data_IF_180043752291
#
_entry.id   IF_180043752291
#
_cell.length_a   1.000
_cell.length_b   1.000
_cell.length_c   1.000
_cell.angle_alpha   90.00
_cell.angle_beta   90.00
_cell.angle_gamma   90.00
#
_symmetry.space_group_name_H-M   'P 1'
#
loop_
_entity.id
_entity.type
_entity.pdbx_description
1 polymer ?
#
# COMPACT_ATOMS: atom_id res chain seq x y z
N UNK A 1 4.45 -20.86 -5.29
CA UNK A 1 3.93 -22.41 -4.22
C UNK A 1 2.91 -21.58 -3.59
N UNK A 2 2.22 -21.95 -3.26
CA UNK A 2 1.17 -21.77 -2.59
C UNK A 2 1.29 -22.92 -1.27
N UNK A 3 1.80 -22.15 0.17
CA UNK A 3 1.67 -21.97 1.38
C UNK A 3 0.48 -22.26 1.77
N UNK A 4 0.00 -23.17 2.22
CA UNK A 4 -1.27 -23.20 2.90
C UNK A 4 -0.68 -23.53 4.92
N UNK A 5 -1.13 -22.35 5.36
CA UNK A 5 -0.85 -22.29 7.27
C UNK A 5 -2.04 -22.32 7.22
N UNK A 6 -1.94 -23.55 7.92
CA UNK A 6 -3.57 -23.73 9.39
C UNK A 6 -2.99 -23.25 10.67
N UNK A 7 -4.35 -21.81 11.05
CA UNK A 7 -3.47 -21.65 12.75
C UNK A 7 -4.96 -21.90 13.21
N UNK A 8 -4.34 -22.71 14.61
CA UNK A 8 -5.44 -22.87 15.33
C UNK A 8 -4.93 -21.56 16.55
N UNK A 9 -6.44 -21.32 16.63
CA UNK A 9 -6.73 -20.05 17.06
C UNK A 9 -7.01 -20.45 18.92
N UNK A 10 -6.44 -20.50 19.93
CA UNK A 10 -6.90 -20.25 21.45
C UNK A 10 -7.90 -18.68 21.43
N UNK A 11 -8.87 -19.17 22.04
CA UNK A 11 -9.65 -18.06 22.07
C UNK A 11 -8.95 -17.86 23.92
N UNK A 12 -8.35 -16.19 24.00
CA UNK A 12 -8.15 -15.92 24.86
C UNK A 12 -8.11 -14.48 24.81
N UNK A 13 -9.45 -13.25 24.94
CA UNK A 13 -10.11 -12.57 25.22
C UNK A 13 -8.59 -11.56 26.43
N UNK A 14 -7.95 -10.73 25.83
CA UNK A 14 -7.50 -9.79 26.16
C UNK A 14 -7.46 -8.34 25.48
N UNK A 15 -7.87 -7.52 26.77
CA UNK A 15 -8.14 -6.04 26.50
C UNK A 15 -7.23 -5.45 25.68
N UNK A 16 -7.36 -5.88 24.04
CA UNK A 16 -5.99 -4.44 23.32
C UNK A 16 -6.71 -3.16 23.63
N UNK A 17 -6.24 -1.92 23.75
CA UNK A 17 -6.30 -0.85 23.82
C UNK A 17 -7.14 -0.38 22.13
N UNK A 18 -8.03 -1.18 22.03
CA UNK A 18 -8.40 -0.79 20.65
C UNK A 18 -8.42 0.87 20.14
N UNK A 19 -7.28 1.70 19.51
CA UNK A 19 -7.93 2.77 19.18
C UNK A 19 -8.90 3.14 18.21
N UNK A 20 -9.88 3.51 19.12
CA UNK A 20 -10.68 3.70 18.01
C UNK A 20 -10.93 4.67 17.09
N UNK A 21 -11.24 4.42 16.03
CA UNK A 21 -10.53 4.88 14.39
C UNK A 21 -12.36 6.17 14.09
N UNK A 22 -11.88 6.64 13.48
CA UNK A 22 -13.13 7.40 12.86
C UNK A 22 -14.40 6.68 12.53
N UNK A 23 -13.90 5.89 11.54
CA UNK A 23 -14.83 4.80 10.94
C UNK A 23 -15.72 4.12 12.27
N UNK A 24 -14.77 3.41 13.03
CA UNK A 24 -15.42 2.93 14.53
C UNK A 24 -16.53 3.99 14.94
N UNK A 25 -16.10 5.06 15.63
CA UNK A 25 -17.07 6.44 15.67
C UNK A 25 -17.98 6.37 15.22
N UNK A 26 -18.16 6.37 13.71
CA UNK A 26 -19.58 6.57 12.52
C UNK A 26 -20.15 5.01 13.08
N UNK A 27 -20.02 4.21 12.94
CA UNK A 27 -20.42 2.71 13.43
C UNK A 27 -21.24 2.77 14.82
N UNK A 28 -20.33 3.22 15.57
CA UNK A 28 -21.12 3.38 17.08
C UNK A 28 -22.18 4.36 17.48
N UNK A 29 -21.56 5.65 16.29
CA UNK A 29 -22.84 6.10 16.53
C UNK A 29 -24.34 6.19 15.68
N UNK A 30 -23.96 5.04 14.62
CA UNK A 30 -25.43 4.91 13.55
C UNK A 30 -25.60 3.43 14.89
N UNK A 31 -24.91 2.42 15.16
CA UNK A 31 -25.65 1.54 16.24
C UNK A 31 -26.42 2.29 17.84
N UNK A 32 -26.19 3.81 18.02
CA UNK A 32 -26.56 4.65 18.87
C UNK A 32 -28.37 5.09 18.02
N UNK A 33 -28.19 5.35 16.96
CA UNK A 33 -29.59 5.55 16.20
C UNK A 33 -30.59 4.75 16.05
N UNK A 34 -29.77 3.35 15.81
CA UNK A 34 -30.26 1.95 15.99
C UNK A 34 -30.74 1.84 16.73
N UNK A 35 -30.49 2.18 18.27
CA UNK A 35 -31.02 1.56 19.18
C UNK A 35 -32.29 2.43 19.67
N UNK A 36 -32.04 3.71 19.15
CA UNK A 36 -33.18 4.62 20.25
C UNK A 36 -34.06 4.80 18.82
N UNK A 37 -34.06 3.37 17.96
CA UNK A 37 -35.31 3.97 17.22
C UNK A 37 -37.10 4.15 17.03
N UNK A 38 -37.18 3.85 18.60
CA UNK A 38 -38.71 3.94 18.85
C UNK A 38 -39.04 5.70 19.32
N UNK A 39 -37.81 6.37 19.48
CA UNK A 39 -37.59 7.96 19.11
C UNK A 39 -37.77 8.51 18.42
N UNK A 40 -36.75 7.93 17.50
CA UNK A 40 -36.69 8.69 16.21
C UNK A 40 -38.40 8.76 15.26
N UNK A 41 -38.42 9.48 14.89
CA UNK A 41 -40.42 9.55 13.99
C UNK A 41 -40.35 9.20 12.95
N UNK A 42 -38.88 9.58 12.63
CA UNK A 42 -38.70 8.46 10.83
C UNK A 42 -38.49 7.16 10.75
N UNK A 43 -38.06 6.71 11.60
CA UNK A 43 -38.31 5.25 12.14
C UNK A 43 -39.32 4.95 12.62
N UNK A 44 -40.31 5.33 12.60
CA UNK A 44 -41.52 4.78 13.08
C UNK A 44 -41.75 3.64 11.93
N UNK A 45 -41.95 4.53 10.96
CA UNK A 45 -42.07 3.50 9.36
C UNK A 45 -40.72 2.45 9.33
N UNK A 46 -41.28 1.08 9.70
CA UNK A 46 -40.47 0.13 9.83
C UNK A 46 -39.69 -0.28 8.31
N UNK A 47 -40.04 0.07 7.17
CA UNK A 47 -39.69 0.17 5.64
C UNK A 47 -38.68 1.18 5.66
N UNK A 48 -38.55 2.41 6.20
CA UNK A 48 -37.45 3.57 6.23
C UNK A 48 -36.33 3.30 6.66
N UNK A 49 -36.50 2.08 7.79
CA UNK A 49 -35.94 1.74 8.63
C UNK A 49 -34.92 0.73 7.83
N UNK A 50 -35.41 -0.06 7.69
CA UNK A 50 -35.30 -1.28 6.66
C UNK A 50 -34.26 -0.98 5.46
N UNK A 51 -34.77 0.37 4.67
CA UNK A 51 -33.95 0.84 3.92
C UNK A 51 -32.96 1.31 4.20
N UNK A 52 -32.88 2.41 5.09
CA UNK A 52 -31.64 2.89 5.72
C UNK A 52 -30.06 1.83 6.02
N UNK A 53 -31.20 0.96 7.04
CA UNK A 53 -30.06 -0.10 7.44
C UNK A 53 -29.28 -0.63 6.27
N UNK A 54 -29.68 -1.24 4.79
CA UNK A 54 -29.79 -1.86 4.31
C UNK A 54 -28.37 -1.07 3.29
N UNK A 55 -28.92 0.54 3.21
CA UNK A 55 -27.79 1.75 2.27
C UNK A 55 -26.46 1.63 3.38
N UNK A 56 -26.57 1.94 4.50
CA UNK A 56 -25.20 1.89 5.13
C UNK A 56 -24.62 0.29 5.88
N UNK A 57 -25.21 -1.07 5.35
CA UNK A 57 -24.52 -2.17 5.13
C UNK A 57 -23.69 -2.07 3.82
N UNK A 58 -24.20 -1.22 2.33
CA UNK A 58 -23.79 -1.46 1.48
C UNK A 58 -22.66 0.09 0.93
N UNK A 59 -22.62 0.74 2.23
CA UNK A 59 -21.54 1.72 2.18
C UNK A 59 -20.50 0.92 2.34
N UNK A 60 -20.34 -0.40 2.87
CA UNK A 60 -19.11 -1.13 3.73
C UNK A 60 -18.30 -0.39 4.62
N UNK A 61 -18.54 0.57 5.53
CA UNK A 61 -17.48 1.12 5.97
C UNK A 61 -16.98 0.28 6.97
N UNK A 62 -15.79 0.61 7.09
CA UNK A 62 -14.56 -0.60 7.47
C UNK A 62 -13.35 0.25 7.96
N UNK A 63 -12.26 -0.04 8.90
CA UNK A 63 -11.04 0.62 8.58
C UNK A 63 -9.88 0.37 7.94
N UNK A 64 -10.48 -0.74 6.74
CA UNK A 64 -9.47 -1.36 5.62
C UNK A 64 -9.89 -0.93 3.80
N UNK A 65 -11.24 -0.02 3.84
CA UNK A 65 -11.51 0.50 2.29
C UNK A 65 -10.87 0.96 1.59
N UNK A 66 -10.45 0.31 0.49
CA UNK A 66 -10.14 1.22 -0.49
C UNK A 66 -9.95 2.32 -1.27
N UNK A 67 -9.69 3.31 -1.82
CA UNK A 67 -9.71 4.07 -2.07
C UNK A 67 -10.87 4.36 -3.12
N UNK A 68 -11.30 2.88 -3.90
CA UNK A 68 -12.55 2.87 -4.78
C UNK A 68 -13.51 2.78 -3.74
N UNK A 69 -13.49 1.91 -2.76
CA UNK A 69 -14.20 1.69 -1.94
C UNK A 69 -14.95 2.76 -1.38
N UNK A 70 -14.21 3.97 -0.84
CA UNK A 70 -14.57 5.34 -0.50
C UNK A 70 -15.32 5.88 -1.26
N UNK A 71 -14.64 6.22 -2.99
CA UNK A 71 -15.22 6.71 -3.65
C UNK A 71 -16.89 6.31 -4.08
N UNK A 72 -17.09 4.91 -4.01
CA UNK A 72 -17.90 4.08 -3.95
C UNK A 72 -18.71 4.55 -3.27
N UNK A 73 -18.54 4.48 -2.09
CA UNK A 73 -19.43 5.13 -0.75
C UNK A 73 -19.66 6.54 -0.82
N UNK A 74 -18.97 7.28 -1.41
CA UNK A 74 -19.16 8.99 -1.45
C UNK A 74 -20.31 9.10 -2.46
N UNK A 75 -19.98 8.09 -3.62
CA UNK A 75 -20.84 8.71 -4.74
C UNK A 75 -22.76 8.14 -4.17
N UNK A 76 -22.99 6.58 -3.34
CA UNK A 76 -23.64 6.35 -2.67
C UNK A 76 -24.76 7.56 -2.23
N UNK A 77 -23.69 8.32 -0.76
CA UNK A 77 -23.85 9.16 -0.15
C UNK A 77 -24.66 10.36 -1.08
N UNK A 78 -23.67 10.90 -1.76
CA UNK A 78 -24.49 12.05 -2.72
C UNK A 78 -25.40 11.76 -3.28
N UNK A 79 -26.12 10.46 -4.22
CA UNK A 79 -26.81 10.36 -4.62
C UNK A 79 -28.30 9.99 -3.86
N UNK A 80 -28.08 10.70 -2.31
CA UNK A 80 -29.39 9.76 -1.94
C UNK A 80 -29.89 11.43 -1.96
N UNK A 81 -31.31 10.60 -1.46
CA UNK A 81 -32.30 11.88 -1.69
C UNK A 81 -32.70 12.72 -0.45
N UNK A 82 -32.39 13.91 -0.56
CA UNK A 82 -32.67 15.26 0.64
C UNK A 82 -34.45 15.91 0.08
N UNK A 83 -35.35 15.98 0.89
CA UNK A 83 -36.19 16.53 1.04
C UNK A 83 -36.30 17.43 1.95
N UNK A 84 -36.34 19.49 1.54
CA UNK A 84 -36.51 20.52 2.01
C UNK A 84 -37.51 21.34 1.43
N UNK A 85 -38.50 21.52 2.26
CA UNK A 85 -39.18 22.67 1.41
C UNK A 85 -40.23 21.84 0.22
N UNK A 86 -40.88 20.58 0.47
CA UNK A 86 -41.37 20.00 -0.41
C UNK A 86 -40.63 19.62 -1.90
N UNK A 87 -39.12 20.66 -2.13
CA UNK A 87 -38.41 19.85 -2.98
C UNK A 87 -37.55 18.72 -3.43
N UNK A 88 -37.54 17.93 -4.09
CA UNK A 88 -36.47 16.34 -3.83
C UNK A 88 -35.19 17.05 -4.58
N UNK A 89 -33.91 16.49 -4.18
CA UNK A 89 -33.08 16.97 -4.69
C UNK A 89 -31.50 16.21 -4.43
N UNK A 90 -30.83 15.31 -5.28
CA UNK A 90 -29.79 14.69 -4.86
C UNK A 90 -28.89 15.44 -3.32
N UNK A 91 -28.00 14.28 -2.53
CA UNK A 91 -27.75 14.83 -1.50
C UNK A 91 -26.30 16.15 -1.89
N UNK A 92 -25.62 15.77 -3.27
CA UNK A 92 -24.63 16.38 -3.39
C UNK A 92 -25.06 18.02 -3.45
N UNK A 93 -26.28 18.44 -4.13
CA UNK A 93 -27.03 19.49 -4.34
C UNK A 93 -27.00 20.37 -3.11
N UNK A 94 -27.12 19.28 -1.92
CA UNK A 94 -27.93 19.81 -0.70
C UNK A 94 -26.62 20.49 -0.11
N UNK A 95 -25.35 19.39 -0.78
CA UNK A 95 -23.90 19.38 0.25
C UNK A 95 -23.29 20.92 -0.10
N UNK A 96 -23.51 20.89 -1.26
CA UNK A 96 -22.92 22.38 -2.30
C UNK A 96 -23.95 23.21 -2.07
N UNK A 97 -24.83 23.43 -1.80
CA UNK A 97 -25.47 24.53 -1.82
C UNK A 97 -25.54 24.65 -0.02
N UNK A 98 -25.16 24.40 0.95
CA UNK A 98 -24.59 24.53 2.79
C UNK A 98 -23.05 24.23 2.73
N UNK A 99 -22.30 24.21 1.41
CA UNK A 99 -20.74 25.12 1.44
C UNK A 99 -19.81 23.59 1.91
N UNK A 100 -20.10 22.04 1.99
CA UNK A 100 -19.95 21.16 1.75
C UNK A 100 -19.11 21.06 0.78
N UNK A 101 -17.89 20.29 0.35
CA UNK A 101 -17.12 19.86 -0.75
C UNK A 101 -18.49 18.68 -1.12
N UNK A 102 -17.90 18.58 -2.18
CA UNK A 102 -18.77 17.72 -3.44
C UNK A 102 -17.68 16.65 -3.73
N UNK A 103 -17.51 15.48 -4.78
CA UNK A 103 -17.00 14.33 -5.56
C UNK A 103 -16.82 15.43 -6.78
N UNK A 104 -17.65 16.18 -6.87
CA UNK A 104 -17.34 17.16 -7.95
C UNK A 104 -16.15 18.34 -8.32
N UNK A 105 -15.85 18.97 -7.07
CA UNK A 105 -14.59 19.11 -7.12
C UNK A 105 -13.62 19.00 -7.08
N UNK A 106 -13.41 17.35 -6.81
CA UNK A 106 -12.30 16.70 -6.90
C UNK A 106 -12.26 16.01 -8.63
N UNK A 107 -13.28 16.13 -9.15
CA UNK A 107 -13.15 15.82 -11.03
C UNK A 107 -13.66 14.41 -10.69
N UNK A 108 -14.34 14.11 -10.00
CA UNK A 108 -14.77 12.84 -9.61
C UNK A 108 -16.45 12.54 -10.18
N UNK A 109 -16.93 11.93 -11.31
CA UNK A 109 -18.01 11.80 -11.78
C UNK A 109 -19.27 11.33 -10.52
N UNK A 110 -20.28 12.13 -10.28
CA UNK A 110 -21.15 11.22 -9.27
C UNK A 110 -21.77 10.22 -10.24
N UNK A 111 -21.88 8.82 -9.90
CA UNK A 111 -22.42 7.22 -10.91
C UNK A 111 -23.33 6.92 -9.69
N UNK A 112 -24.36 6.43 -10.19
CA UNK A 112 -24.99 5.98 -9.47
C UNK A 112 -27.01 6.50 -9.65
N UNK A 113 -28.08 5.60 -9.45
CA UNK A 113 -28.76 6.22 -8.98
C UNK A 113 -29.76 6.23 -7.77
N UNK A 114 -30.67 7.32 -7.92
CA UNK A 114 -31.10 8.28 -6.37
C UNK A 114 -31.71 7.06 -6.01
N UNK A 115 -31.47 7.14 -4.22
CA UNK A 115 -31.93 6.49 -3.36
C UNK A 115 -33.72 6.27 -3.59
N UNK A 116 -34.03 5.14 -2.82
CA UNK A 116 -35.71 4.77 -3.23
C UNK A 116 -35.85 5.55 -1.57
N UNK A 117 -35.29 5.74 -0.88
CA UNK A 117 -35.85 6.75 0.32
C UNK A 117 -35.78 7.83 0.26
N UNK A 118 -36.28 9.10 0.89
CA UNK A 118 -35.82 10.65 1.42
C UNK A 118 -35.60 10.75 2.67
N UNK A 119 -34.17 11.34 2.97
CA UNK A 119 -33.83 12.07 4.18
C UNK A 119 -34.68 13.56 4.27
N UNK A 120 -35.14 13.82 5.32
CA UNK A 120 -35.28 14.87 5.68
C UNK A 120 -33.95 16.17 5.91
N UNK A 121 -33.81 17.16 5.18
CA UNK A 121 -32.29 18.20 5.76
C UNK A 121 -32.44 18.63 6.88
N UNK A 122 -33.23 18.86 7.76
CA UNK A 122 -33.63 19.25 9.28
C UNK A 122 -32.77 17.87 10.28
N UNK A 123 -32.91 16.76 9.93
CA UNK A 123 -32.95 15.32 10.30
C UNK A 123 -31.48 15.06 10.57
N UNK A 124 -31.81 14.50 11.97
CA UNK A 124 -30.67 14.14 12.46
C UNK A 124 -30.05 12.98 12.05
N UNK A 125 -30.84 12.35 10.50
CA UNK A 125 -29.72 11.26 9.73
C UNK A 125 -29.05 12.47 8.92
N UNK A 126 -29.59 13.44 8.12
CA UNK A 126 -28.91 14.13 7.10
C UNK A 126 -27.61 14.53 8.16
N UNK A 127 -27.09 15.34 9.26
CA UNK A 127 -26.42 15.22 9.59
C UNK A 127 -25.17 13.97 9.94
N UNK A 128 -26.19 12.94 10.49
CA UNK A 128 -24.98 11.60 10.28
C UNK A 128 -24.38 11.41 8.72
N UNK A 129 -24.86 11.32 7.69
CA UNK A 129 -24.82 11.14 6.38
C UNK A 129 -23.70 12.25 6.30
N UNK A 130 -24.01 13.64 6.23
CA UNK A 130 -22.91 14.78 6.18
C UNK A 130 -21.35 14.40 7.00
N UNK A 131 -21.58 13.62 8.06
CA UNK A 131 -20.55 13.30 9.00
C UNK A 131 -19.71 12.13 7.92
N UNK A 132 -20.40 11.62 8.04
CA UNK A 132 -19.77 9.90 7.06
C UNK A 132 -19.26 10.64 5.78
N UNK A 133 -19.87 11.34 4.87
CA UNK A 133 -19.52 11.95 3.77
C UNK A 133 -18.06 12.95 3.94
N UNK A 134 -17.94 13.69 5.08
CA UNK A 134 -16.77 14.40 5.25
C UNK A 134 -15.65 13.66 5.54
N UNK A 135 -15.90 12.68 6.41
CA UNK A 135 -14.82 11.75 6.89
C UNK A 135 -14.47 10.93 5.78
N UNK A 136 -15.11 10.40 4.59
CA UNK A 136 -15.15 9.50 3.57
C UNK A 136 -13.70 10.47 2.64
N UNK A 137 -14.58 11.85 2.65
CA UNK A 137 -14.17 12.87 1.54
C UNK A 137 -11.91 12.69 1.89
N UNK A 138 -12.07 13.11 3.48
CA UNK A 138 -10.78 13.54 4.00
C UNK A 138 -9.81 12.32 3.75
N UNK A 139 -10.50 11.05 3.90
CA UNK A 139 -9.74 9.87 4.11
C UNK A 139 -9.27 9.63 2.36
N UNK A 140 -10.25 10.08 1.36
CA UNK A 140 -9.73 9.54 -0.02
C UNK A 140 -8.75 10.75 -0.27
N UNK A 141 -8.66 11.85 0.01
CA UNK A 141 -8.09 12.79 -0.43
C UNK A 141 -6.58 13.08 0.03
N UNK A 142 -6.45 12.39 1.25
CA UNK A 142 -5.20 12.14 2.14
C UNK A 142 -4.01 10.42 1.70
N UNK A 143 -5.06 9.67 1.33
CA UNK A 143 -4.81 8.69 0.76
C UNK A 143 -4.25 8.55 -0.59
N UNK A 144 -4.92 9.62 -1.64
CA UNK A 144 -4.27 10.10 -2.56
C UNK A 144 -2.81 11.04 -2.44
N UNK A 145 -2.79 11.52 -1.79
CA UNK A 145 -1.55 12.55 -1.70
C UNK A 145 -0.89 11.61 -1.14
N UNK A 146 -0.87 10.52 -0.59
CA UNK A 146 0.47 9.70 -0.19
C UNK A 146 0.85 8.70 -1.46
N UNK A 147 -0.35 8.43 -2.27
CA UNK A 147 0.08 7.98 -3.06
C UNK A 147 0.75 8.59 -4.40
N UNK A 148 0.14 9.70 -4.21
CA UNK A 148 1.21 10.64 -5.13
C UNK A 148 2.61 11.10 -4.59
N UNK A 149 2.59 10.61 -3.62
CA UNK A 149 4.32 11.40 -2.93
C UNK A 149 4.09 12.87 -2.51
N UNK A 150 2.39 13.54 -2.52
CA UNK A 150 3.14 14.77 -2.15
C UNK A 150 3.11 14.96 -0.56
N UNK A 151 2.16 14.37 -0.12
CA UNK A 151 2.43 14.00 1.41
C UNK A 151 3.15 12.94 2.84
N UNK A 152 3.99 12.38 1.87
CA UNK A 152 5.11 11.19 2.90
C UNK A 152 5.06 12.12 4.43
N UNK A 153 5.06 11.00 5.10
CA UNK A 153 5.47 11.65 7.02
C UNK A 153 6.57 11.33 7.11
N UNK A 154 7.70 10.71 6.28
CA UNK A 154 9.15 10.39 6.46
C UNK A 154 10.26 10.55 4.80
N UNK A 155 10.93 10.79 4.72
CA UNK A 155 11.89 11.39 3.65
C UNK A 155 12.95 10.53 4.18
N UNK A 156 13.80 9.49 3.97
CA UNK A 156 15.14 9.39 4.37
C UNK A 156 15.95 8.94 2.98
N UNK A 157 17.00 9.93 2.97
CA UNK A 157 18.06 9.81 2.10
C UNK A 157 19.22 9.34 2.60
N UNK A 158 19.75 8.13 2.21
CA UNK A 158 20.84 7.28 2.50
C UNK A 158 21.80 8.08 2.29
N UNK A 159 22.97 8.37 3.41
CA UNK A 159 23.99 8.98 2.80
C UNK A 159 25.23 7.72 2.39
N UNK A 160 26.07 8.13 1.93
CA UNK A 160 27.60 7.39 1.21
C UNK A 160 27.79 6.64 2.57
N UNK A 161 27.82 6.84 3.31
CA UNK A 161 28.01 5.80 5.21
C UNK A 161 27.34 4.96 5.30
N UNK A 162 26.44 5.76 5.23
CA UNK A 162 25.06 4.45 5.73
C UNK A 162 25.13 3.43 4.56
N UNK A 163 24.82 4.15 3.47
CA UNK A 163 25.11 2.79 2.27
C UNK A 163 26.12 1.64 2.72
N UNK A 164 27.16 2.39 2.67
CA UNK A 164 28.77 1.42 3.30
C UNK A 164 28.63 0.49 4.17
N UNK A 165 27.56 1.33 5.30
CA UNK A 165 27.03 0.45 7.12
C UNK A 165 26.27 -0.51 6.73
N UNK A 166 25.15 -0.36 5.98
CA UNK A 166 24.03 -1.44 6.16
C UNK A 166 24.73 -2.87 5.70
N UNK A 167 24.94 -3.69 6.65
CA UNK A 167 25.68 -5.14 6.21
C UNK A 167 24.66 -6.08 5.36
N UNK A 168 23.09 -5.26 5.59
CA UNK A 168 22.39 -5.93 4.41
C UNK A 168 22.19 -5.75 3.33
N UNK A 169 22.66 -4.27 2.04
CA UNK A 169 23.13 -4.06 0.63
C UNK A 169 24.98 -4.44 0.86
N UNK A 170 25.11 -4.83 1.77
CA UNK A 170 26.91 -5.50 1.85
C UNK A 170 27.10 -7.00 1.24
N UNK A 171 25.77 -7.57 1.77
CA UNK A 171 25.75 -8.97 0.95
C UNK A 171 25.36 -8.93 -0.36
N UNK A 172 24.76 -7.72 -0.95
CA UNK A 172 24.26 -7.26 -2.24
C UNK A 172 25.93 -7.70 -3.18
N UNK A 173 27.14 -7.56 -2.45
CA UNK A 173 27.89 -7.53 -3.89
C UNK A 173 28.75 -8.99 -3.90
N UNK A 174 28.92 -9.76 -2.40
CA UNK A 174 28.83 -10.96 -2.36
C UNK A 174 28.16 -11.93 -3.30
N UNK A 175 26.93 -11.97 -2.86
CA UNK A 175 25.94 -12.44 -3.75
C UNK A 175 25.69 -12.42 -5.35
N UNK A 176 25.80 -11.18 -5.38
CA UNK A 176 25.91 -10.43 -6.99
C UNK A 176 27.58 -11.35 -7.65
N UNK A 177 27.90 -11.60 -7.12
CA UNK A 177 29.23 -12.12 -7.45
C UNK A 177 29.03 -13.51 -8.03
N UNK A 178 28.47 -14.83 -7.37
CA UNK A 178 27.91 -15.42 -8.23
C UNK A 178 27.46 -15.83 -9.21
N UNK A 179 28.01 -17.09 -9.68
CA UNK A 179 27.51 -17.15 -11.47
C UNK A 179 25.90 -17.01 -11.39
N UNK A 180 25.13 -17.48 -10.46
CA UNK A 180 23.85 -17.64 -10.34
C UNK A 180 23.00 -17.92 -8.78
N UNK A 181 21.98 -17.34 -8.41
CA UNK A 181 20.98 -17.96 -7.18
C UNK A 181 20.07 -19.36 -7.59
N UNK A 182 19.94 -20.29 -6.30
CA UNK A 182 19.06 -21.10 -6.49
C UNK A 182 18.05 -20.91 -7.05
N UNK A 183 17.20 -19.76 -7.18
CA UNK A 183 15.68 -19.94 -7.19
C UNK A 183 15.53 -19.10 -8.67
N UNK A 184 16.38 -19.78 -9.73
CA UNK A 184 16.56 -19.54 -11.18
C UNK A 184 17.30 -17.71 -12.23
N UNK A 185 16.32 -17.31 -12.55
CA UNK A 185 16.40 -16.48 -13.54
C UNK A 185 15.41 -15.29 -13.74
N UNK A 186 15.72 -14.05 -14.49
CA UNK A 186 14.80 -13.17 -14.39
C UNK A 186 13.76 -13.42 -14.89
N UNK A 187 13.33 -14.32 -15.72
CA UNK A 187 12.93 -14.66 -16.80
C UNK A 187 11.37 -14.31 -16.70
N UNK A 188 11.10 -15.07 -15.17
CA UNK A 188 9.64 -14.59 -14.51
C UNK A 188 9.30 -13.06 -14.20
N UNK A 189 10.36 -12.17 -14.13
CA UNK A 189 10.16 -10.86 -13.66
C UNK A 189 10.03 -10.16 -14.91
N UNK A 190 10.27 -10.21 -15.82
CA UNK A 190 10.10 -9.93 -17.18
C UNK A 190 8.65 -10.28 -17.32
N UNK A 191 8.44 -11.50 -17.52
CA UNK A 191 6.95 -12.07 -17.69
C UNK A 191 5.92 -11.46 -17.13
N UNK A 192 6.14 -11.25 -15.56
CA UNK A 192 5.28 -10.62 -14.81
C UNK A 192 5.74 -9.12 -14.43
N UNK A 193 6.21 -8.72 -15.61
CA UNK A 193 6.60 -7.21 -16.23
C UNK A 193 7.12 -6.09 -14.69
N UNK A 194 7.23 -6.93 -13.50
CA UNK A 194 8.44 -6.62 -12.37
C UNK A 194 9.33 -6.29 -12.83
N UNK A 195 10.36 -6.63 -14.04
CA UNK A 195 11.63 -5.93 -15.13
C UNK A 195 11.13 -5.25 -16.71
N UNK A 196 11.39 -4.26 -16.22
CA UNK A 196 11.57 -3.67 -17.86
C UNK A 196 12.60 -2.78 -18.10
N UNK A 197 13.02 -2.53 -19.28
CA UNK A 197 14.42 -2.30 -20.22
C UNK A 197 13.91 -0.84 -21.02
N UNK A 198 14.52 0.13 -19.99
CA UNK A 198 13.93 1.66 -20.79
C UNK A 198 12.42 1.72 -20.17
N UNK A 199 11.57 1.90 -19.32
CA UNK A 199 10.54 1.74 -19.29
C UNK A 199 9.62 0.62 -20.50
N UNK A 200 10.22 -0.17 -20.96
CA UNK A 200 9.30 -1.31 -22.18
C UNK A 200 9.32 -2.33 -21.47
N UNK A 201 8.28 -2.62 -21.43
CA UNK A 201 7.88 -3.96 -21.42
C UNK A 201 8.22 -5.42 -22.46
N UNK A 202 9.45 -6.62 -21.68
CA UNK A 202 9.84 -7.55 -23.02
C UNK A 202 8.78 -8.20 -23.38
N UNK A 203 7.93 -8.84 -24.38
CA UNK A 203 7.26 -9.37 -24.49
C UNK A 203 7.88 -10.76 -25.04
N UNK A 204 7.36 -12.19 -24.03
CA UNK A 204 8.28 -13.30 -24.15
C UNK A 204 7.50 -13.73 -25.42
N UNK A 205 8.66 -14.89 -25.65
CA UNK A 205 8.29 -15.30 -27.40
C UNK A 205 7.79 -16.97 -27.05
N UNK A 206 8.29 -17.03 -25.88
CA UNK A 206 7.88 -18.93 -25.33
C UNK A 206 7.18 -18.61 -24.06
N UNK A 207 6.55 -20.05 -23.76
CA UNK A 207 6.08 -20.30 -23.02
C UNK A 207 7.07 -21.23 -21.18
N UNK A 208 8.54 -21.09 -22.13
CA UNK A 208 9.25 -21.82 -20.71
C UNK A 208 9.78 -20.36 -19.57
N UNK A 209 10.27 -20.93 -18.77
CA UNK A 209 10.33 -20.34 -17.06
C UNK A 209 11.51 -19.78 -17.05
N UNK A 210 12.16 -20.69 -17.95
CA UNK A 210 13.72 -20.66 -17.58
C UNK A 210 14.56 -20.17 -18.64
N UNK A 211 14.19 -19.96 -19.95
CA UNK A 211 14.94 -19.70 -20.77
C UNK A 211 13.78 -18.83 -21.77
N UNK A 212 14.19 -17.83 -22.34
CA UNK A 212 13.14 -16.79 -23.65
C UNK A 212 13.72 -16.05 -24.16
N UNK A 213 14.03 -17.13 -26.11
CA UNK A 213 14.84 -16.09 -27.09
C UNK A 213 14.77 -14.47 -26.73
N UNK A 214 13.46 -14.12 -26.60
CA UNK A 214 13.16 -12.22 -26.80
C UNK A 214 13.37 -11.56 -25.74
N UNK A 215 13.46 -12.10 -24.34
CA UNK A 215 14.00 -11.62 -23.58
C UNK A 215 15.39 -11.52 -23.34
N UNK A 216 15.97 -12.61 -23.67
CA UNK A 216 17.70 -13.01 -23.66
C UNK A 216 18.35 -11.99 -24.53
N UNK A 217 17.34 -12.01 -25.71
CA UNK A 217 18.45 -10.96 -27.05
C UNK A 217 18.01 -9.59 -25.92
N UNK A 218 17.14 -9.26 -25.95
CA UNK A 218 16.74 -7.80 -25.22
C UNK A 218 17.85 -7.22 -24.38
N UNK A 219 18.04 -8.69 -23.24
CA UNK A 219 19.42 -8.46 -22.51
C UNK A 219 20.86 -8.21 -22.85
N UNK A 220 21.04 -9.02 -23.85
CA UNK A 220 22.08 -9.20 -24.75
C UNK A 220 22.73 -7.72 -25.18
N UNK A 221 21.21 -7.47 -26.11
CA UNK A 221 21.25 -6.23 -26.97
C UNK A 221 21.30 -5.11 -26.15
N UNK A 222 20.90 -5.05 -24.70
CA UNK A 222 20.55 -3.73 -24.08
C UNK A 222 22.23 -3.45 -23.05
N UNK A 223 22.84 -4.46 -22.78
CA UNK A 223 24.07 -4.76 -21.54
C UNK A 223 25.31 -4.97 -22.50
N UNK A 224 25.47 -5.65 -23.26
CA UNK A 224 26.52 -6.14 -24.25
C UNK A 224 26.95 -7.51 -23.69
N UNK A 225 27.74 -8.48 -24.15
CA UNK A 225 28.00 -9.69 -23.89
C UNK A 225 26.38 -10.67 -23.76
N UNK A 226 26.63 -11.61 -23.28
CA UNK A 226 25.90 -13.17 -23.35
C UNK A 226 25.46 -13.31 -22.08
N UNK A 227 23.82 -13.71 -22.11
CA UNK A 227 23.64 -13.81 -20.76
C UNK A 227 23.87 -15.67 -20.64
N UNK A 228 24.31 -16.28 -21.30
CA UNK A 228 25.28 -17.55 -21.16
C UNK A 228 26.66 -17.56 -20.40
N UNK A 229 27.02 -16.06 -20.49
CA UNK A 229 28.47 -15.85 -19.52
C UNK A 229 27.98 -15.08 -18.02
N UNK A 230 27.94 -15.72 -17.52
CA UNK A 230 27.16 -15.27 -16.33
C UNK A 230 27.93 -14.32 -15.28
N UNK A 231 28.81 -13.62 -16.12
CA UNK A 231 30.18 -12.63 -15.16
C UNK A 231 29.89 -11.68 -15.99
N UNK A 232 29.25 -11.73 -17.27
CA UNK A 232 29.24 -10.30 -18.08
C UNK A 232 27.96 -9.35 -17.58
N UNK A 233 27.82 -8.52 -18.10
CA UNK A 233 26.66 -7.49 -17.45
C UNK A 233 25.63 -7.99 -18.25
N UNK A 234 25.20 -9.00 -19.35
CA UNK A 234 24.12 -9.22 -19.66
C UNK A 234 23.81 -10.98 -18.60
N UNK A 235 24.47 -11.40 -18.32
CA UNK A 235 24.45 -12.72 -17.36
C UNK A 235 24.16 -12.31 -16.29
N UNK A 236 24.62 -10.83 -15.24
CA UNK A 236 24.17 -10.53 -14.35
C UNK A 236 22.55 -9.82 -14.39
N UNK A 237 22.69 -9.45 -15.48
CA UNK A 237 21.10 -9.06 -15.41
C UNK A 237 20.06 -10.24 -15.86
N UNK A 238 21.12 -11.10 -16.44
CA UNK A 238 19.81 -12.41 -16.57
C UNK A 238 19.49 -12.86 -15.28
N UNK A 239 20.72 -13.37 -14.55
CA UNK A 239 20.68 -14.18 -13.35
C UNK A 239 20.20 -13.45 -11.97
N UNK A 240 20.24 -12.05 -11.88
CA UNK A 240 19.89 -11.46 -10.70
C UNK A 240 19.19 -10.29 -10.29
N UNK A 241 18.41 -10.11 -11.86
CA UNK A 241 17.63 -8.56 -11.52
C UNK A 241 16.51 -8.79 -10.82
N UNK A 242 15.59 -9.65 -11.11
CA UNK A 242 14.04 -9.43 -10.25
C UNK A 242 14.33 -10.31 -8.34
N UNK A 243 15.49 -11.37 -8.74
CA UNK A 243 14.77 -12.31 -7.44
C UNK A 243 15.77 -11.87 -6.14
N UNK A 244 16.91 -11.24 -6.61
CA UNK A 244 17.65 -10.59 -5.73
C UNK A 244 17.38 -9.31 -5.04
N UNK A 245 17.10 -8.44 -5.77
CA UNK A 245 16.77 -7.34 -5.61
C UNK A 245 15.91 -6.88 -4.54
N UNK A 246 14.26 -7.82 -4.89
CA UNK A 246 13.42 -7.87 -3.53
C UNK A 246 14.08 -8.38 -2.52
N UNK A 247 14.62 -9.49 -2.37
CA UNK A 247 15.14 -9.62 -1.14
C UNK A 247 15.63 -8.95 -0.28
N UNK A 248 17.14 -8.55 -0.94
CA UNK A 248 18.00 -7.98 0.18
C UNK A 248 17.32 -6.26 0.59
N UNK A 249 15.84 -5.32 -0.52
CA UNK A 249 15.60 -4.05 -0.21
C UNK A 249 14.85 -4.54 1.21
N UNK A 250 13.80 -6.13 0.58
CA UNK A 250 12.79 -6.12 1.97
C UNK A 250 14.13 -6.83 3.36
N UNK A 251 15.39 -6.96 3.31
CA UNK A 251 15.54 -6.98 4.69
C UNK A 251 16.16 -6.07 5.41
N UNK A 252 16.87 -5.23 4.13
CA UNK A 252 16.87 -3.52 4.16
C UNK A 252 15.59 -2.84 5.54
N UNK A 253 14.52 -3.55 5.09
CA UNK A 253 12.76 -3.07 5.48
C UNK A 253 12.86 -3.59 7.03
N UNK A 254 12.86 -4.69 6.81
CA UNK A 254 13.27 -5.61 8.71
C UNK A 254 13.72 -5.26 9.33
N UNK A 255 15.21 -4.57 8.82
CA UNK A 255 16.27 -4.56 9.63
C UNK A 255 16.40 -3.01 10.43
N UNK A 256 15.75 -1.54 9.37
CA UNK A 256 16.10 -0.05 9.34
C UNK A 256 14.33 0.47 10.16
N UNK A 257 13.39 -0.18 9.80
CA UNK A 257 12.45 0.28 9.71
C UNK A 257 11.76 -0.54 10.80
N UNK A 258 11.12 0.31 12.16
CA UNK A 258 10.78 -0.04 13.41
C UNK A 258 9.61 0.64 13.56
N UNK A 259 8.57 -0.02 14.74
CA UNK A 259 7.40 0.75 15.15
C UNK A 259 8.22 2.34 16.24
N UNK A 260 7.00 2.97 16.26
CA UNK A 260 7.84 4.32 16.78
C UNK A 260 7.62 4.49 18.31
N UNK A 261 6.38 3.23 18.46
CA UNK A 261 5.95 2.70 20.22
C UNK A 261 6.87 1.88 20.56
N UNK A 262 7.78 1.13 19.97
CA UNK A 262 8.77 -0.05 20.23
C UNK A 262 9.53 -0.55 18.57
N UNK A 263 10.80 0.02 19.48
CA UNK A 263 11.82 0.09 18.54
C UNK A 263 12.31 -1.55 18.66
N UNK A 264 12.12 -2.01 19.54
CA UNK A 264 12.75 -3.52 19.62
C UNK A 264 12.48 -4.46 19.18
N UNK A 265 11.29 -4.26 18.05
CA UNK A 265 10.00 -5.34 17.47
C UNK A 265 10.78 -5.19 16.08
N UNK A 266 11.31 -6.18 15.88
CA UNK A 266 11.53 -6.29 14.15
C UNK A 266 10.43 -6.68 13.84
N UNK A 267 10.05 -5.68 12.42
CA UNK A 267 9.10 -6.16 11.05
C UNK A 267 9.91 -6.87 10.87
N UNK A 268 8.10 -8.02 9.80
CA UNK A 268 8.54 -8.20 8.69
C UNK A 268 7.88 -7.99 8.08
N UNK A 269 8.18 -7.80 6.45
CA UNK A 269 7.54 -7.54 5.17
C UNK A 269 6.57 -8.19 4.95
N UNK A 270 5.15 -8.18 4.59
CA UNK A 270 3.82 -8.78 4.53
C UNK A 270 3.75 -9.08 2.74
N UNK A 271 2.47 -7.87 2.12
CA UNK A 271 2.66 -7.64 0.76
C UNK A 271 3.30 -6.94 0.26
N UNK A 272 3.89 -7.33 -1.12
CA UNK A 272 5.07 -6.35 -1.63
C UNK A 272 4.77 -6.32 -3.19
N UNK A 273 5.09 -5.02 -3.59
CA UNK A 273 5.02 -4.93 -4.88
C UNK A 273 6.87 -4.43 -5.65
N UNK A 274 6.97 -5.15 -6.06
CA UNK A 274 8.56 -4.48 -6.38
C UNK A 274 8.62 -4.25 -8.22
N UNK A 275 8.91 -3.23 -8.65
CA UNK A 275 9.76 -3.17 -10.03
C UNK A 275 10.76 -2.60 -10.72
N UNK A 276 11.24 -3.01 -11.29
CA UNK A 276 12.74 -3.32 -11.62
C UNK A 276 12.82 -1.91 -13.00
N UNK A 277 13.62 -1.08 -13.23
CA UNK A 277 13.75 -0.58 -14.73
C UNK A 277 15.50 -0.61 -14.97
N UNK A 278 15.69 -1.18 -16.00
CA UNK A 278 17.06 -0.83 -16.20
C UNK A 278 17.44 -0.12 -17.80
N UNK A 279 18.21 0.68 -17.29
CA UNK A 279 18.43 2.02 -18.31
C UNK A 279 20.14 2.39 -18.62
N UNK A 280 20.22 3.21 -19.22
CA UNK A 280 22.18 3.57 -19.85
C UNK A 280 21.92 4.40 -19.77
N UNK A 281 23.51 5.06 -18.76
CA UNK A 281 23.83 6.43 -18.96
C UNK A 281 25.10 6.42 -19.47
N UNK A 282 25.49 7.07 -20.29
CA UNK A 282 26.83 7.04 -20.95
C UNK A 282 27.01 6.21 -21.27
N UNK A 283 26.03 5.13 -22.22
CA UNK A 283 26.55 3.04 -22.23
C UNK A 283 26.69 3.07 -21.47
N UNK A 284 26.45 3.30 -19.96
CA UNK A 284 26.82 2.02 -18.51
C UNK A 284 25.42 1.87 -18.38
N UNK A 285 25.44 0.72 -18.00
CA UNK A 285 24.10 -0.25 -17.45
C UNK A 285 23.56 0.64 -15.90
N UNK A 286 22.27 0.73 -15.76
CA UNK A 286 22.17 1.09 -14.27
C UNK A 286 20.64 0.81 -13.99
N UNK A 287 20.40 0.46 -13.02
CA UNK A 287 18.65 0.36 -12.60
C UNK A 287 17.87 1.11 -11.90
N UNK A 288 16.67 1.69 -11.88
CA UNK A 288 15.88 2.22 -11.04
C UNK A 288 15.29 1.20 -10.57
N UNK A 289 15.64 0.56 -9.00
CA UNK A 289 14.17 0.11 -8.60
C UNK A 289 13.51 0.64 -7.62
N UNK A 290 12.20 0.19 -7.36
CA UNK A 290 10.76 0.56 -6.40
C UNK A 290 10.12 -0.34 -6.10
N UNK A 291 10.28 -0.41 -4.58
CA UNK A 291 9.62 -1.51 -3.68
C UNK A 291 8.00 -0.73 -2.88
N UNK A 292 7.35 -1.39 -3.07
CA UNK A 292 6.10 -0.97 -2.18
C UNK A 292 5.87 -1.86 -1.28
N UNK A 293 5.68 -1.46 -0.01
CA UNK A 293 5.55 -2.14 1.39
C UNK A 293 4.10 -2.28 1.71
N UNK A 294 3.25 -2.99 1.46
CA UNK A 294 1.41 -2.90 1.77
C UNK A 294 1.01 -3.06 3.21
N UNK A 295 1.81 -4.40 4.02
CA UNK A 295 1.64 -5.06 4.95
C UNK A 295 3.25 -5.49 5.34
N UNK A 296 2.83 -5.57 7.01
CA UNK A 296 3.68 -6.40 7.56
C UNK A 296 3.26 -6.55 8.64
N UNK A 297 4.57 -7.63 9.16
CA UNK A 297 3.91 -7.95 10.85
C UNK A 297 4.93 -8.57 11.33
N UNK A 298 4.66 -8.53 12.96
CA UNK A 298 5.91 -8.95 13.77
C UNK A 298 5.35 -9.73 15.00
N UNK A 299 6.34 -10.30 15.71
CA UNK A 299 5.59 -11.32 17.31
C UNK A 299 5.97 -10.32 18.10
N UNK A 300 5.14 -10.09 18.70
CA UNK A 300 5.62 -10.10 20.78
C UNK A 300 4.70 -11.19 21.58
N UNK A 301 4.78 -10.91 22.97
CA UNK A 301 4.03 -11.64 23.93
C UNK A 301 2.54 -12.15 23.95
N UNK A 302 1.32 -11.42 22.92
CA UNK A 302 0.33 -11.48 22.23
C UNK A 302 0.35 -12.47 21.07
N UNK A 303 1.60 -12.86 20.46
CA UNK A 303 1.47 -13.64 19.40
C UNK A 303 1.98 -12.38 17.85
N UNK A 304 1.40 -13.37 16.96
CA UNK A 304 1.97 -12.69 15.45
C UNK A 304 0.56 -11.87 15.74
N UNK A 305 1.31 -10.24 14.87
CA UNK A 305 0.27 -8.93 14.65
C UNK A 305 0.65 -9.04 13.15
N UNK A 306 -0.47 -8.57 12.46
CA UNK A 306 -0.52 -8.58 11.12
C UNK A 306 -0.58 -6.79 10.70
N UNK A 307 -0.36 -6.13 10.43
CA UNK A 307 -0.26 -4.62 10.25
C UNK A 307 -0.67 -4.00 8.38
N UNK A 308 -1.73 -3.28 8.52
CA UNK A 308 -1.59 -2.55 7.13
C UNK A 308 -2.12 -1.23 7.25
N UNK A 309 -1.93 -0.29 6.06
CA UNK A 309 -2.53 1.33 6.06
C UNK A 309 -4.26 1.27 6.34
N UNK A 310 -4.29 2.24 7.16
CA UNK A 310 -5.94 2.21 7.20
C UNK A 310 -6.12 3.03 6.43
N UNK A 311 -7.90 2.98 5.90
CA UNK A 311 -8.62 3.90 5.04
C UNK A 311 -8.57 5.38 5.09
N UNK A 312 -7.97 5.57 6.04
CA UNK A 312 -7.78 7.34 6.60
C UNK A 312 -6.35 7.52 5.67
N UNK A 313 -5.67 6.61 5.27
CA UNK A 313 -4.43 7.06 4.54
C UNK A 313 -2.86 7.29 5.06
N UNK A 314 -2.78 7.27 6.42
CA UNK A 314 -1.58 7.83 7.18
C UNK A 314 -1.74 6.40 8.46
N UNK A 315 -2.20 6.62 8.84
CA UNK A 315 -2.53 5.14 10.11
C UNK A 315 -2.47 4.20 9.94
N UNK A 316 -1.25 3.27 10.95
CA UNK A 316 -1.04 2.08 11.12
C UNK A 316 -2.51 1.49 11.83
N UNK A 317 -3.12 0.13 10.96
CA UNK A 317 -4.17 -0.32 11.68
C UNK A 317 -3.74 -2.20 11.65
N UNK A 318 -4.01 -2.73 12.96
CA UNK A 318 -4.09 -4.16 13.00
C UNK A 318 -4.96 -4.65 12.56
N UNK A 319 -4.60 -5.80 12.12
CA UNK A 319 -5.48 -6.86 11.49
C UNK A 319 -5.87 -7.85 12.67
N UNK A 320 -7.27 -7.57 13.54
CA UNK A 320 -7.42 -8.62 15.05
C UNK A 320 -8.10 -9.43 14.27
N UNK A 321 -8.86 -9.46 13.49
CA UNK A 321 -9.90 -10.50 12.87
C UNK A 321 -9.72 -11.31 11.43
N UNK A 322 -9.69 -12.60 11.70
CA UNK A 322 -9.49 -13.52 10.11
C UNK A 322 -10.35 -12.49 8.97
N UNK A 323 -11.36 -12.07 8.82
CA UNK A 323 -12.20 -11.37 8.01
C UNK A 323 -11.25 -10.05 7.57
N UNK A 324 -10.90 -9.50 8.72
CA UNK A 324 -10.11 -8.13 8.00
C UNK A 324 -8.49 -8.47 7.54
N UNK A 325 -8.00 -9.55 7.50
CA UNK A 325 -6.92 -9.95 7.51
C UNK A 325 -7.32 -10.86 6.15
N UNK A 326 -8.28 -11.55 5.64
CA UNK A 326 -8.31 -12.09 4.24
C UNK A 326 -9.08 -10.72 3.50
N UNK A 327 -9.31 -9.90 3.56
CA UNK A 327 -9.65 -8.57 3.15
C UNK A 327 -8.61 -7.73 2.73
N UNK A 328 -7.62 -7.47 3.72
CA UNK A 328 -6.44 -6.97 3.34
C UNK A 328 -5.77 -7.43 2.67
N UNK A 329 -5.43 -8.64 2.63
CA UNK A 329 -4.68 -9.71 1.79
C UNK A 329 -5.21 -9.65 0.30
N UNK A 330 -6.23 -9.54 0.47
CA UNK A 330 -7.22 -9.85 -1.25
C UNK A 330 -6.82 -8.48 -1.63
N UNK A 331 -6.87 -7.40 -1.25
CA UNK A 331 -6.73 -6.01 -1.82
C UNK A 331 -5.43 -5.87 -1.99
N UNK A 332 -4.48 -5.96 -1.34
CA UNK A 332 -3.08 -6.04 -1.47
C UNK A 332 -2.55 -6.45 -2.68
N UNK A 333 -3.04 -8.09 -2.69
CA UNK A 333 -2.96 -8.69 -3.56
C UNK A 333 -3.12 -8.21 -5.27
N UNK A 334 -4.19 -7.96 -5.51
CA UNK A 334 -4.57 -7.08 -6.38
C UNK A 334 -3.72 -6.07 -7.03
N UNK A 335 -3.48 -5.18 -6.11
CA UNK A 335 -2.35 -3.80 -6.20
C UNK A 335 -1.61 -4.73 -6.50
N UNK A 336 -0.34 -5.79 -6.28
CA UNK A 336 0.38 -6.81 -5.98
C UNK A 336 0.59 -6.70 -7.74
N UNK A 337 -0.15 -7.77 -8.15
CA UNK A 337 -0.56 -8.17 -9.79
C UNK A 337 -0.81 -6.86 -10.47
N UNK A 338 -0.97 -5.36 -10.13
CA UNK A 338 -1.51 -4.97 -10.89
C UNK A 338 -2.85 -4.73 -11.51
N UNK A 339 -3.51 -5.44 -11.03
CA UNK A 339 -5.12 -5.11 -11.43
C UNK A 339 -5.89 -4.09 -10.91
N UNK A 340 -5.31 -3.96 -9.64
CA UNK A 340 -5.64 -2.23 -9.53
C UNK A 340 -4.16 -1.50 -8.97
N UNK A 341 -4.57 -0.16 -9.54
CA UNK A 341 -3.29 0.79 -9.32
C UNK A 341 -3.38 2.01 -8.23
N UNK A 342 -2.82 2.07 -7.65
CA UNK A 342 -3.18 2.97 -6.58
C UNK A 342 -4.23 3.56 -5.48
N UNK A 343 -4.82 2.20 -5.59
CA UNK A 343 -6.00 2.01 -4.92
C UNK A 343 -5.84 1.56 -3.27
N UNK A 344 -4.43 1.29 -2.63
CA UNK A 344 -3.64 1.12 -1.69
C UNK A 344 -3.08 1.89 -1.31
N UNK A 345 -2.70 2.82 0.03
CA UNK A 345 -1.74 3.31 0.16
C UNK A 345 -0.37 2.35 0.80
N UNK A 346 0.68 2.52 0.57
CA UNK A 346 2.04 1.43 0.95
C UNK A 346 2.32 2.08 2.21
N UNK A 347 2.68 1.13 3.42
CA UNK A 347 3.04 1.82 4.63
C UNK A 347 4.88 2.40 4.42
N UNK A 348 5.44 1.59 3.37
CA UNK A 348 6.56 2.65 2.75
C UNK A 348 6.61 2.30 1.69
N UNK A 349 7.81 3.18 0.73
CA UNK A 349 8.49 2.59 -0.74
C UNK A 349 10.03 2.93 -0.64
N UNK A 350 10.43 1.51 -0.78
CA UNK A 350 12.23 1.98 -1.14
C UNK A 350 12.21 1.94 -2.70
N UNK A 351 13.19 3.05 -2.63
CA UNK A 351 13.69 3.58 -4.28
C UNK A 351 14.79 3.55 -4.28
N UNK A 352 15.59 2.51 -5.53
CA UNK A 352 17.17 2.37 -5.37
C UNK A 352 17.90 2.83 -6.53
N UNK A 353 18.82 3.32 -6.69
CA UNK A 353 19.67 3.21 -8.30
C UNK A 353 20.89 2.25 -7.84
N UNK A 354 20.95 1.02 -8.66
CA UNK A 354 21.97 0.35 -8.52
C UNK A 354 22.98 0.17 -10.07
N UNK A 355 24.00 -0.12 -9.90
CA UNK A 355 25.20 -0.27 -10.83
C UNK A 355 25.33 -1.34 -11.01
N UNK A 356 26.31 -1.55 -12.57
CA UNK A 356 27.05 -2.73 -12.64
C UNK A 356 27.98 -2.24 -11.82
N UNK A 357 29.11 -3.28 -11.22
CA UNK A 357 30.35 -2.66 -10.93
C UNK A 357 31.47 -3.64 -11.40
N UNK A 358 32.62 -4.00 -11.81
CA UNK A 358 33.63 -4.78 -12.22
C UNK A 358 34.65 -4.64 -10.89
N UNK A 359 35.70 -6.25 -10.38
CA UNK A 359 36.45 -6.41 -9.98
C UNK A 359 36.94 -7.70 -10.23
N UNK A 360 38.12 -8.22 -9.66
CA UNK A 360 38.92 -9.18 -10.27
C UNK A 360 38.06 -10.42 -10.59
N UNK A 361 36.84 -10.78 -9.52
CA UNK A 361 36.04 -11.60 -9.59
C UNK A 361 34.91 -11.81 -10.98
N UNK A 362 34.87 -10.31 -11.50
CA UNK A 362 33.86 -10.43 -12.38
C UNK A 362 32.70 -9.12 -12.56
N UNK A 363 31.67 -8.85 -13.29
CA UNK A 363 30.60 -7.65 -12.76
C UNK A 363 29.98 -8.13 -11.60
N UNK A 364 29.71 -7.10 -10.80
CA UNK A 364 28.67 -7.52 -9.79
C UNK A 364 27.49 -5.81 -9.56
N UNK A 365 26.80 -5.87 -8.66
CA UNK A 365 25.98 -5.41 -8.57
C UNK A 365 26.39 -4.23 -6.77
N UNK A 366 26.08 -2.97 -7.33
CA UNK A 366 26.21 -2.10 -6.04
C UNK A 366 24.82 -0.87 -5.83
N UNK A 367 24.69 -0.79 -4.57
CA UNK A 367 23.65 0.46 -4.61
C UNK A 367 23.80 1.73 -4.26
N UNK A 368 24.23 2.28 -5.40
CA UNK A 368 24.90 3.87 -5.70
C UNK A 368 23.98 4.83 -4.68
N UNK A 369 22.48 4.63 -4.66
CA UNK A 369 21.58 5.84 -4.59
C UNK A 369 20.35 4.87 -3.45
N UNK A 370 19.64 5.15 -2.18
CA UNK A 370 18.42 4.52 -1.79
C UNK A 370 17.47 5.75 -0.93
N UNK A 371 16.71 5.62 -1.19
CA UNK A 371 15.61 6.93 -0.64
C UNK A 371 14.50 5.79 -0.43
N UNK A 372 14.09 6.42 0.93
CA UNK A 372 13.20 5.44 1.70
C UNK A 372 12.09 6.54 2.14
N UNK A 373 10.71 6.59 1.76
CA UNK A 373 9.48 7.17 2.07
C UNK A 373 8.37 6.58 2.94
N UNK A 374 8.05 7.15 4.14
CA UNK A 374 7.41 6.18 5.12
C UNK A 374 6.22 7.02 5.15
N UNK A 375 4.79 6.34 4.76
CA UNK A 375 3.10 7.18 4.62
C UNK A 375 2.68 6.94 6.03
N UNK A 376 3.57 6.59 7.39
CA UNK A 376 2.22 6.75 8.65
C UNK A 376 3.83 7.37 9.66
N UNK A 377 2.82 8.17 10.44
CA UNK A 377 3.51 8.38 11.49
C UNK A 377 3.84 7.16 12.78
N UNK A 378 3.00 6.02 12.63
CA UNK A 378 4.03 4.87 13.57
C UNK A 378 4.87 4.17 13.17
N UNK A 379 5.42 4.54 12.14
CA UNK A 379 6.48 3.69 11.68
C UNK A 379 7.93 4.93 11.39
N UNK A 380 8.94 4.15 11.81
CA UNK A 380 9.88 5.43 11.55
C UNK A 380 11.55 4.69 11.03
N UNK A 381 12.15 4.98 10.10
CA UNK A 381 13.68 4.44 9.54
C UNK A 381 14.74 4.58 11.33
N UNK A 382 15.42 3.56 11.59
CA UNK A 382 16.84 3.77 12.61
C UNK A 382 17.90 4.46 11.70
N UNK A 383 17.51 4.99 9.47
CA UNK A 383 18.37 5.99 9.49
C UNK A 383 18.54 7.31 9.57
N UNK A 384 17.41 7.49 9.74
CA UNK A 384 16.94 9.53 9.55
C UNK A 384 18.04 9.74 10.36
N UNK A 385 19.10 10.56 10.12
CA UNK A 385 20.21 11.14 10.80
C UNK A 385 19.15 12.43 11.73
N UNK A 386 18.09 13.22 10.87
CA UNK A 386 17.40 14.07 12.33
C UNK A 386 17.30 14.17 13.63
N UNK A 387 17.19 12.28 13.71
CA UNK A 387 17.39 11.69 15.32
C UNK A 387 18.36 11.30 16.01
N UNK A 388 19.31 10.79 15.85
CA UNK A 388 20.52 10.65 15.75
C UNK A 388 21.32 11.83 16.77
N UNK A 389 20.82 12.68 16.27
CA UNK A 389 21.35 13.83 17.06
C UNK A 389 20.91 14.64 18.09
N UNK A 390 19.61 14.01 17.93
CA UNK A 390 18.38 14.64 19.37
C UNK A 390 18.79 13.94 20.76
N UNK A 391 19.35 12.18 20.13
CA UNK A 391 19.71 11.74 21.09
C UNK A 391 21.38 12.05 21.95
N UNK A 392 21.62 12.61 21.17
CA UNK A 392 23.38 13.68 21.77
C UNK A 392 23.34 14.78 22.28
N UNK A 393 22.27 15.15 22.59
CA UNK A 393 21.84 16.70 23.70
C UNK A 393 21.66 15.94 24.86
N UNK A 394 21.41 14.80 25.21
CA UNK A 394 21.08 14.37 26.58
C UNK A 394 22.18 13.55 27.31
N UNK A 395 23.45 13.88 27.08
CA UNK A 395 24.92 13.73 28.06
C UNK A 395 25.19 14.92 28.65
#
# INVERSE_FOLDING_TARGET
MLIFITYYWGNDTHNFITMTTAIDNLLKQWETIKSNKKSNGFFKDAKNFVEVNKFIEQLKLNNIMTIDEIILALQKIENTSIVHHSTRYPFSEWLDNNRYRVLGDLHIPSSGNPTVFSISANSGLCRFFTNVHSILLSHYELAKLHIEGQIPVSKIDYTHDQLQETQVFMDLETTTQQDKLPDGNAIKDFRRKGVTIYGATIYPKSNSLDRDTAIEKAIEGFAGGSVDEPKSKAGKIFNFSGQFLEAICLEEFSNSIVLRDNENVRLERGSVKGHINWSKHNEEPYATVQVKIYSCTYSDDAGQQFLTMSSDGCSLYHLSHNLELEKAISQNQLEVVGETEGNVVPLCEFNLKIKIMVNEVGHYFAVDQCHVQINTDDLRSTKDVKWSNALAFDV
#
